data_IF_942027645212
#
_entry.id   IF_942027645212
#
_cell.length_a   1.000
_cell.length_b   1.000
_cell.length_c   1.000
_cell.angle_alpha   90.00
_cell.angle_beta   90.00
_cell.angle_gamma   90.00
#
_symmetry.space_group_name_H-M   'P 1'
#
loop_
_entity.id
_entity.type
_entity.pdbx_description
1 polymer ?
#
# COMPACT_ATOMS: atom_id res chain seq x y z
N UNK A 1 -15.98 23.92 31.39
CA UNK A 1 -16.82 23.45 31.80
C UNK A 1 -17.27 21.58 31.23
N UNK A 2 -16.33 21.10 32.36
CA UNK A 2 -16.19 19.68 32.08
C UNK A 2 -17.31 18.39 32.46
N UNK A 3 -17.56 17.71 31.89
CA UNK A 3 -18.56 16.76 32.48
C UNK A 3 -17.82 15.58 33.58
N UNK A 4 -17.79 15.53 35.06
CA UNK A 4 -17.59 14.45 35.57
C UNK A 4 -17.59 13.08 35.11
N UNK A 5 -16.73 11.73 35.31
CA UNK A 5 -17.31 11.20 36.02
C UNK A 5 -18.37 9.48 35.18
N UNK A 6 -17.73 8.75 34.78
CA UNK A 6 -18.16 7.27 34.17
C UNK A 6 -17.56 6.74 34.77
N UNK A 7 -17.74 6.05 36.11
CA UNK A 7 -18.17 4.65 36.98
C UNK A 7 -17.04 3.56 36.41
N UNK A 8 -16.33 2.91 37.49
CA UNK A 8 -16.25 1.55 37.96
C UNK A 8 -16.26 0.47 37.08
N UNK A 9 -15.19 -0.03 36.43
CA UNK A 9 -14.98 -1.44 35.75
C UNK A 9 -15.65 -2.75 36.91
N UNK A 10 -16.88 -2.91 36.64
CA UNK A 10 -17.05 -4.59 37.70
C UNK A 10 -16.45 -5.15 36.56
N UNK A 11 -15.28 -6.12 37.56
CA UNK A 11 -14.89 -7.44 37.76
C UNK A 11 -15.92 -8.24 38.26
N UNK A 12 -16.17 -9.20 37.15
CA UNK A 12 -17.04 -10.27 37.13
C UNK A 12 -16.11 -11.16 37.83
N UNK A 13 -15.54 -11.87 38.47
CA UNK A 13 -15.08 -13.36 38.86
C UNK A 13 -16.35 -14.46 38.84
N UNK A 14 -16.39 -15.10 37.53
CA UNK A 14 -17.31 -16.03 37.51
C UNK A 14 -16.69 -17.79 37.46
N UNK A 15 -16.14 -17.79 38.66
CA UNK A 15 -15.92 -19.30 39.30
C UNK A 15 -17.20 -20.06 39.10
N UNK A 16 -16.68 -21.07 37.85
CA UNK A 16 -17.93 -22.31 37.46
C UNK A 16 -17.11 -23.56 38.16
N UNK A 17 -17.86 -24.20 39.39
CA UNK A 17 -17.14 -25.12 40.02
C UNK A 17 -17.06 -26.55 38.43
N UNK A 18 -16.26 -27.22 38.17
CA UNK A 18 -16.37 -28.28 37.41
C UNK A 18 -16.78 -29.75 37.61
N UNK A 19 -18.25 -29.86 37.89
CA UNK A 19 -18.65 -30.92 37.58
C UNK A 19 -17.76 -32.16 36.71
N UNK A 20 -17.32 -33.16 37.47
CA UNK A 20 -16.88 -34.57 36.77
C UNK A 20 -18.38 -35.23 36.52
N UNK A 21 -19.07 -35.34 35.64
CA UNK A 21 -19.79 -36.07 35.05
C UNK A 21 -19.44 -37.15 34.21
N UNK A 22 -18.60 -38.16 34.44
CA UNK A 22 -18.21 -39.41 33.65
C UNK A 22 -19.26 -39.74 32.76
N UNK A 23 -19.31 -39.26 31.39
CA UNK A 23 -19.85 -40.03 30.08
C UNK A 23 -19.34 -40.95 29.94
N UNK A 24 -20.74 -41.85 29.85
CA UNK A 24 -20.17 -43.11 28.78
C UNK A 24 -19.72 -43.93 28.44
N UNK A 25 -18.72 -44.25 27.83
CA UNK A 25 -17.94 -45.11 26.92
C UNK A 25 -18.54 -45.18 25.72
N UNK A 26 -19.41 -44.35 24.65
CA UNK A 26 -19.80 -44.37 23.33
C UNK A 26 -18.60 -45.09 22.47
N UNK A 27 -18.43 -46.38 22.98
CA UNK A 27 -18.13 -47.08 21.26
C UNK A 27 -18.60 -46.62 20.36
N UNK A 28 -18.52 -45.62 19.76
CA UNK A 28 -18.87 -44.67 18.74
C UNK A 28 -18.88 -45.92 16.95
N UNK A 29 -19.37 -46.30 16.57
CA UNK A 29 -18.76 -47.24 15.28
C UNK A 29 -18.58 -45.63 14.41
N UNK A 30 -17.59 -46.00 13.46
CA UNK A 30 -17.12 -44.93 12.49
C UNK A 30 -18.35 -44.68 11.83
N UNK A 31 -18.56 -43.32 11.84
CA UNK A 31 -19.68 -43.01 10.60
C UNK A 31 -18.95 -43.14 9.52
N UNK A 32 -19.83 -43.32 8.20
CA UNK A 32 -19.27 -43.45 7.29
C UNK A 32 -19.22 -42.12 6.84
N UNK A 33 -18.00 -42.22 5.49
CA UNK A 33 -17.32 -40.80 4.99
C UNK A 33 -18.37 -39.94 4.40
N UNK A 34 -19.19 -39.12 5.38
CA UNK A 34 -20.11 -38.27 4.36
C UNK A 34 -19.77 -37.87 3.09
N UNK A 35 -20.19 -38.46 2.19
CA UNK A 35 -20.71 -38.20 0.77
C UNK A 35 -20.37 -36.92 0.38
N UNK A 36 -19.61 -36.30 -0.18
CA UNK A 36 -19.29 -35.19 -0.42
C UNK A 36 -20.43 -34.38 -1.47
N UNK A 37 -21.16 -33.39 -0.80
CA UNK A 37 -22.48 -32.85 -1.45
C UNK A 37 -22.01 -32.24 -2.69
N UNK A 38 -22.59 -32.37 -3.61
CA UNK A 38 -22.58 -32.09 -4.84
C UNK A 38 -22.05 -29.90 -5.40
N UNK A 39 -23.20 -29.81 -4.40
CA UNK A 39 -22.89 -28.30 -3.79
C UNK A 39 -21.68 -27.81 -2.89
N UNK A 40 -20.79 -28.86 -2.35
CA UNK A 40 -19.28 -28.47 -2.19
C UNK A 40 -18.54 -28.86 -3.27
N UNK A 41 -18.51 -29.99 -3.65
CA UNK A 41 -17.78 -30.42 -4.93
C UNK A 41 -17.69 -28.99 -6.02
N UNK A 42 -19.25 -28.66 -6.18
CA UNK A 42 -18.96 -27.15 -6.96
C UNK A 42 -19.09 -26.28 -6.61
N UNK A 43 -18.37 -25.58 -5.28
CA UNK A 43 -17.78 -24.92 -4.59
C UNK A 43 -16.42 -25.07 -4.65
N UNK A 44 -16.14 -26.30 -4.62
CA UNK A 44 -14.71 -26.50 -4.65
C UNK A 44 -13.82 -26.27 -6.16
N UNK A 45 -14.74 -26.19 -6.77
CA UNK A 45 -14.39 -26.79 -8.51
C UNK A 45 -14.06 -24.73 -9.17
N UNK A 46 -15.35 -24.30 -8.15
CA UNK A 46 -15.33 -22.83 -8.44
C UNK A 46 -14.04 -21.91 -8.14
N UNK A 47 -13.86 -22.20 -6.47
CA UNK A 47 -12.67 -21.37 -6.38
C UNK A 47 -11.50 -22.11 -6.27
N UNK A 48 -11.49 -23.88 -6.59
CA UNK A 48 -10.03 -24.18 -7.68
C UNK A 48 -9.56 -23.21 -8.96
N UNK A 49 -10.99 -23.09 -9.95
CA UNK A 49 -10.96 -22.00 -11.80
C UNK A 49 -10.72 -21.20 -11.20
N UNK A 50 -11.14 -20.33 -9.90
CA UNK A 50 -10.73 -18.76 -9.80
C UNK A 50 -8.89 -18.40 -9.63
N UNK A 51 -8.85 -19.17 -8.17
CA UNK A 51 -7.45 -19.39 -8.29
C UNK A 51 -6.01 -19.65 -9.15
N UNK A 52 -6.62 -21.08 -9.98
CA UNK A 52 -6.06 -21.41 -11.33
C UNK A 52 -5.87 -20.31 -12.16
N UNK A 53 -6.81 -18.94 -12.24
CA UNK A 53 -7.16 -18.35 -13.39
C UNK A 53 -6.55 -17.35 -12.54
N UNK A 54 -6.28 -16.85 -11.34
CA UNK A 54 -5.37 -15.77 -10.93
C UNK A 54 -4.11 -16.18 -10.72
N UNK A 55 -3.70 -17.30 -10.34
CA UNK A 55 -2.43 -17.92 -10.83
C UNK A 55 -1.43 -18.10 -12.06
N UNK A 56 -2.02 -18.35 -13.09
CA UNK A 56 -1.86 -18.09 -14.37
C UNK A 56 -1.61 -16.15 -15.15
N UNK A 57 -2.53 -15.78 -14.18
CA UNK A 57 -2.15 -14.56 -14.31
C UNK A 57 -1.19 -13.50 -13.79
N UNK A 58 -0.33 -14.54 -12.91
CA UNK A 58 0.82 -14.10 -12.22
C UNK A 58 2.00 -14.08 -13.03
N UNK A 59 1.67 -14.72 -13.97
CA UNK A 59 3.42 -14.74 -14.54
C UNK A 59 3.18 -14.11 -16.07
N UNK A 60 4.59 -14.09 -16.48
CA UNK A 60 4.68 -12.86 -17.64
C UNK A 60 4.57 -11.70 -17.48
N UNK A 61 5.66 -11.18 -16.54
CA UNK A 61 5.91 -9.82 -15.74
C UNK A 61 7.24 -9.38 -16.84
N UNK A 62 7.65 -8.91 -18.03
CA UNK A 62 8.68 -9.43 -18.91
C UNK A 62 9.59 -7.52 -18.91
N UNK A 63 9.05 -6.54 -18.45
CA UNK A 63 9.67 -4.93 -18.53
C UNK A 63 10.37 -4.54 -16.72
N UNK A 64 10.22 -5.70 -15.92
CA UNK A 64 10.30 -5.48 -14.82
C UNK A 64 11.30 -6.62 -14.13
N UNK A 65 11.45 -8.04 -15.22
CA UNK A 65 12.15 -8.76 -14.45
C UNK A 65 14.07 -8.63 -14.02
N UNK A 66 14.44 -7.81 -13.87
CA UNK A 66 15.61 -7.30 -13.46
C UNK A 66 15.52 -6.24 -12.50
N UNK A 67 14.34 -6.26 -11.71
CA UNK A 67 13.76 -5.47 -10.91
C UNK A 67 14.71 -5.68 -9.60
N UNK A 68 15.08 -4.57 -8.45
CA UNK A 68 16.05 -5.23 -7.48
C UNK A 68 15.37 -3.92 -6.42
N UNK A 69 14.03 -4.58 -6.11
CA UNK A 69 13.48 -3.46 -5.53
C UNK A 69 13.40 -3.84 -3.47
N UNK A 70 14.02 -2.84 -2.75
CA UNK A 70 14.49 -3.79 -1.44
C UNK A 70 12.55 -3.92 -0.59
N UNK A 71 11.59 -3.22 -1.04
CA UNK A 71 10.14 -3.28 -0.59
C UNK A 71 9.26 -3.96 -2.10
N UNK A 72 9.24 -3.69 -2.74
CA UNK A 72 7.99 -3.05 -4.04
C UNK A 72 9.11 -4.67 -4.76
N UNK A 73 7.65 -5.69 -5.08
CA UNK A 73 8.05 -6.82 -6.03
C UNK A 73 8.26 -6.11 -7.19
N UNK A 74 8.88 -7.01 -8.30
CA UNK A 74 8.97 -6.57 -9.87
C UNK A 74 7.83 -6.21 -10.67
N UNK A 75 6.55 -6.89 -10.19
CA UNK A 75 5.35 -6.53 -10.90
C UNK A 75 4.57 -5.88 -10.14
N UNK A 76 4.79 -5.25 -8.95
CA UNK A 76 4.10 -4.23 -8.40
C UNK A 76 4.70 -2.93 -8.93
N UNK A 77 6.23 -3.32 -9.04
CA UNK A 77 7.25 -1.57 -9.72
C UNK A 77 6.33 -1.40 -10.70
N UNK A 78 5.99 -2.25 -11.79
CA UNK A 78 5.53 -2.44 -13.22
C UNK A 78 4.07 -2.10 -12.87
N UNK A 79 3.14 -1.93 -11.59
CA UNK A 79 2.01 -1.67 -11.94
C UNK A 79 2.08 -0.15 -11.48
N UNK A 80 2.92 0.45 -10.82
CA UNK A 80 2.99 1.59 -10.37
C UNK A 80 3.60 2.72 -11.79
N UNK A 81 4.52 1.81 -12.64
CA UNK A 81 5.56 2.44 -13.90
C UNK A 81 4.26 2.82 -14.66
N UNK A 82 3.03 1.83 -14.73
CA UNK A 82 2.42 1.93 -15.56
C UNK A 82 1.10 2.56 -15.14
N UNK A 83 1.14 3.16 -14.25
CA UNK A 83 -0.01 4.18 -13.14
C UNK A 83 0.32 5.57 -13.67
N UNK A 84 1.49 5.62 -13.29
CA UNK A 84 2.78 6.93 -13.18
C UNK A 84 2.92 7.16 -14.64
N UNK A 85 2.82 6.52 -15.83
CA UNK A 85 2.68 6.75 -17.16
C UNK A 85 1.53 7.36 -17.36
N UNK A 86 0.03 7.23 -16.90
CA UNK A 86 -1.10 7.25 -17.42
C UNK A 86 -1.38 8.72 -16.67
N UNK A 87 -0.87 8.73 -14.98
CA UNK A 87 -1.24 9.92 -14.27
C UNK A 87 -0.63 10.59 -14.75
N UNK A 88 0.39 10.95 -14.98
CA UNK A 88 1.33 11.95 -14.86
C UNK A 88 1.70 12.46 -16.31
N UNK A 89 1.20 12.26 -17.48
CA UNK A 89 1.01 12.45 -19.01
C UNK A 89 -0.11 13.64 -18.89
N UNK A 90 0.33 14.56 -18.56
CA UNK A 90 -0.19 16.12 -17.75
C UNK A 90 -1.26 16.12 -19.42
N UNK A 91 -0.79 16.42 -20.78
CA UNK A 91 -0.99 16.85 -21.99
C UNK A 91 -1.71 15.39 -22.55
N UNK A 92 -1.86 14.78 -22.19
CA UNK A 92 -2.80 13.27 -22.91
C UNK A 92 -2.29 13.34 -24.25
N UNK A 93 -1.26 13.59 -24.93
CA UNK A 93 -0.57 13.75 -25.94
C UNK A 93 0.06 12.76 -26.59
N UNK A 94 0.82 11.85 -25.52
CA UNK A 94 1.92 10.76 -25.55
C UNK A 94 3.20 11.52 -25.69
N UNK A 95 3.36 13.04 -25.64
CA UNK A 95 4.52 13.21 -25.48
C UNK A 95 5.58 13.44 -24.44
N UNK A 96 6.86 13.48 -24.19
CA UNK A 96 7.40 12.40 -23.31
C UNK A 96 6.99 13.58 -21.94
N UNK A 97 7.07 12.76 -20.75
CA UNK A 97 6.70 13.64 -19.73
C UNK A 97 7.40 14.65 -18.93
N UNK A 98 7.43 15.69 -18.70
CA UNK A 98 8.65 16.66 -18.20
C UNK A 98 8.48 16.18 -16.46
N UNK A 99 9.65 15.19 -16.53
CA UNK A 99 9.86 14.59 -15.18
C UNK A 99 10.38 13.65 -15.18
N UNK A 100 10.53 12.58 -14.21
CA UNK A 100 10.95 11.30 -13.80
C UNK A 100 10.28 10.61 -14.99
N UNK A 101 11.23 9.49 -15.41
CA UNK A 101 10.85 8.08 -16.23
C UNK A 101 9.80 7.39 -15.22
N UNK A 102 8.72 6.62 -15.70
CA UNK A 102 7.85 5.71 -14.97
C UNK A 102 8.47 4.76 -14.40
N UNK A 103 9.70 4.17 -14.58
CA UNK A 103 10.56 3.04 -13.80
C UNK A 103 11.17 4.08 -12.53
N UNK A 104 12.03 5.03 -12.85
CA UNK A 104 11.84 6.08 -11.81
C UNK A 104 11.23 6.77 -10.74
N UNK A 105 10.14 6.71 -10.90
CA UNK A 105 8.98 7.22 -9.97
C UNK A 105 8.74 5.65 -9.23
N UNK A 106 9.16 4.18 -9.71
CA UNK A 106 8.58 3.31 -9.10
C UNK A 106 9.64 3.03 -8.08
N UNK A 107 10.85 3.37 -8.53
CA UNK A 107 12.04 3.40 -7.52
C UNK A 107 12.24 3.97 -6.63
N UNK A 108 11.75 5.57 -6.81
CA UNK A 108 11.50 6.39 -5.38
C UNK A 108 10.15 5.73 -4.61
N UNK A 109 9.08 5.21 -5.04
CA UNK A 109 8.30 4.85 -4.34
C UNK A 109 8.94 3.53 -3.59
N UNK A 110 9.49 2.54 -4.12
CA UNK A 110 10.01 1.43 -3.25
C UNK A 110 11.00 2.30 -2.51
N UNK A 111 11.69 3.12 -2.50
CA UNK A 111 12.72 3.85 -1.68
C UNK A 111 11.42 4.46 -0.31
N UNK A 112 10.60 5.00 -0.83
CA UNK A 112 9.67 5.94 0.45
C UNK A 112 9.06 4.51 1.39
N UNK A 113 8.89 3.74 0.79
CA UNK A 113 8.14 2.85 1.39
C UNK A 113 9.41 1.70 2.40
N UNK A 114 10.31 2.47 2.26
CA UNK A 114 11.22 1.73 3.56
C UNK A 114 11.07 2.25 4.84
N UNK A 115 10.49 3.61 4.46
CA UNK A 115 9.90 4.15 5.94
C UNK A 115 8.49 4.21 6.43
N UNK A 116 7.39 3.50 5.76
CA UNK A 116 6.67 2.99 6.26
C UNK A 116 6.36 1.89 7.42
N UNK A 117 5.46 1.69 8.62
CA UNK A 117 5.03 0.76 8.99
C UNK A 117 4.84 -0.36 8.26
N UNK A 118 5.10 -1.67 9.20
CA UNK A 118 4.64 -2.99 8.19
C UNK A 118 3.58 -3.27 7.81
N UNK A 119 2.54 -2.36 9.05
CA UNK A 119 0.86 -2.51 8.39
C UNK A 119 0.41 -1.85 7.29
N UNK A 120 1.04 -0.29 7.46
CA UNK A 120 0.88 0.18 6.13
C UNK A 120 1.28 -0.27 4.34
N UNK A 121 2.71 -0.87 5.11
CA UNK A 121 3.04 -1.38 3.60
C UNK A 121 2.51 -2.33 3.17
N UNK A 122 2.18 -3.40 4.06
CA UNK A 122 0.97 -5.01 3.91
C UNK A 122 -0.47 -4.32 2.69
N UNK A 123 -0.90 -2.97 3.08
CA UNK A 123 -2.22 -2.15 2.70
C UNK A 123 -1.87 -1.93 1.44
N UNK A 124 -0.70 -1.64 1.13
CA UNK A 124 -0.33 -0.86 -0.09
C UNK A 124 0.07 -1.86 -1.19
N UNK A 125 0.68 -3.40 -0.73
CA UNK A 125 0.86 -4.60 -1.37
C UNK A 125 -0.67 -5.02 -1.98
N UNK A 126 -1.56 -4.63 -0.94
CA UNK A 126 -3.15 -5.36 -0.87
C UNK A 126 -3.59 -4.64 -2.45
N UNK A 127 -3.37 -3.16 -2.12
CA UNK A 127 -3.92 -1.92 -3.52
C UNK A 127 -3.24 -2.20 -4.74
N UNK A 128 -2.00 -2.58 -4.42
CA UNK A 128 -1.67 -3.14 -6.30
C UNK A 128 -1.71 -4.50 -6.20
N UNK A 129 -2.13 -5.52 -5.61
CA UNK A 129 -2.82 -6.71 -6.41
C UNK A 129 -4.46 -6.48 -6.35
N UNK A 130 -5.04 -5.44 -5.63
CA UNK A 130 -6.95 -4.52 -6.17
C UNK A 130 -6.32 -3.99 -7.47
N UNK A 131 -5.64 -3.35 -8.26
CA UNK A 131 -5.44 -2.67 -8.63
C UNK A 131 -4.99 -3.46 -10.33
N UNK A 132 -4.01 -4.65 -9.97
CA UNK A 132 -3.97 -4.81 -11.41
C UNK A 132 -5.10 -6.17 -11.57
N UNK A 133 -5.40 -6.64 -10.36
CA UNK A 133 -6.64 -8.09 -10.35
C UNK A 133 -8.15 -7.26 -10.43
N UNK A 134 -8.35 -5.70 -10.26
CA UNK A 134 -9.37 -4.95 -10.72
C UNK A 134 -10.09 -4.58 -12.12
N UNK A 135 -9.33 -5.15 -12.85
CA UNK A 135 -9.74 -5.30 -14.34
C UNK A 135 -10.95 -6.13 -14.64
N UNK A 136 -10.65 -7.57 -14.19
CA UNK A 136 -11.52 -8.29 -14.26
C UNK A 136 -13.29 -7.97 -13.89
N UNK A 137 -13.40 -6.76 -12.41
CA UNK A 137 -14.52 -6.57 -12.28
C UNK A 137 -15.32 -5.63 -13.66
N UNK A 138 -14.72 -5.18 -14.39
CA UNK A 138 -15.08 -4.43 -15.72
C UNK A 138 -14.91 -4.98 -16.80
N UNK A 139 -15.18 -6.53 -16.60
CA UNK A 139 -14.85 -7.30 -18.01
C UNK A 139 -13.79 -7.51 -18.72
N UNK A 140 -12.60 -6.80 -18.14
CA UNK A 140 -11.23 -6.86 -18.73
C UNK A 140 -10.62 -7.84 -18.57
N UNK A 141 -10.71 -9.03 -19.47
CA UNK A 141 -9.48 -10.19 -19.11
C UNK A 141 -8.29 -9.55 -19.75
N UNK A 142 -7.48 -8.39 -19.85
CA UNK A 142 -6.13 -8.12 -19.62
C UNK A 142 -6.04 -7.31 -18.21
N UNK A 143 -4.41 -7.34 -17.46
CA UNK A 143 -4.24 -7.27 -16.60
C UNK A 143 -4.13 -5.48 -16.68
N UNK A 144 -3.92 -4.75 -15.88
CA UNK A 144 -3.96 -3.43 -15.64
C UNK A 144 -2.36 -3.22 -16.36
N UNK A 145 -1.70 -3.87 -16.28
CA UNK A 145 -0.14 -3.59 -16.62
C UNK A 145 -0.08 -3.85 -17.95
N UNK A 146 -1.08 -4.39 -18.30
CA UNK A 146 -0.98 -4.80 -19.92
C UNK A 146 -2.11 -4.34 -20.79
N UNK A 147 -2.77 -3.38 -20.01
CA UNK A 147 -4.03 -2.55 -21.20
C UNK A 147 -2.95 -1.22 -21.78
N UNK A 148 -3.38 -1.00 -22.70
CA UNK A 148 -2.88 -0.08 -23.51
C UNK A 148 -2.97 1.45 -22.74
N UNK A 149 -1.96 2.23 -22.87
CA UNK A 149 -2.06 3.68 -22.13
C UNK A 149 -3.62 4.08 -22.25
N UNK A 150 -4.16 4.29 -23.45
CA UNK A 150 -6.05 5.02 -23.14
C UNK A 150 -6.59 3.87 -22.69
N UNK A 151 -6.57 2.73 -22.53
CA UNK A 151 -7.35 1.58 -21.36
C UNK A 151 -6.81 1.97 -20.43
N UNK A 152 -5.42 2.00 -20.26
CA UNK A 152 -5.46 2.38 -18.32
C UNK A 152 -5.75 3.55 -17.76
N UNK A 153 -5.75 4.58 -18.25
CA UNK A 153 -6.59 6.13 -18.37
C UNK A 153 -8.16 5.69 -18.09
N UNK A 154 -8.68 5.26 -18.93
CA UNK A 154 -9.88 5.20 -18.67
C UNK A 154 -10.45 4.08 -17.56
N UNK A 155 -9.33 3.00 -17.16
CA UNK A 155 -9.99 2.05 -16.14
C UNK A 155 -9.75 2.95 -14.85
N UNK A 156 -8.56 3.78 -15.07
CA UNK A 156 -8.00 4.73 -13.68
C UNK A 156 -9.95 5.64 -13.24
N UNK A 157 -10.22 5.74 -14.84
CA UNK A 157 -11.02 7.10 -14.58
C UNK A 157 -12.34 6.47 -13.96
N UNK A 158 -12.87 5.46 -14.39
CA UNK A 158 -13.83 4.22 -13.73
C UNK A 158 -13.22 4.24 -12.05
N UNK A 159 -12.27 4.21 -11.73
CA UNK A 159 -11.96 4.00 -10.22
C UNK A 159 -12.39 5.37 -9.45
N UNK A 160 -11.86 6.57 -9.79
CA UNK A 160 -12.04 7.83 -9.57
C UNK A 160 -13.51 8.56 -9.73
N UNK A 161 -14.54 7.97 -10.65
CA UNK A 161 -16.26 7.62 -10.29
C UNK A 161 -16.75 6.70 -10.04
N UNK A 162 -16.46 5.67 -9.56
CA UNK A 162 -16.74 4.58 -8.70
C UNK A 162 -17.18 5.05 -7.43
N UNK A 163 -17.89 3.86 -6.48
CA UNK A 163 -18.03 4.12 -5.50
C UNK A 163 -17.08 4.34 -4.30
N UNK A 164 -16.74 4.59 -3.29
CA UNK A 164 -16.36 5.24 -1.72
C UNK A 164 -14.61 4.21 -2.27
N UNK A 165 -14.91 2.75 -1.78
CA UNK A 165 -13.83 2.15 -1.76
C UNK A 165 -13.08 2.24 -3.29
N UNK A 166 -13.66 2.25 -4.40
CA UNK A 166 -12.73 2.42 -5.99
C UNK A 166 -12.24 3.74 -5.88
N UNK A 167 -12.67 4.78 -4.98
CA UNK A 167 -12.05 5.92 -5.51
C UNK A 167 -10.79 6.16 -4.21
N UNK A 168 -11.03 5.79 -3.23
CA UNK A 168 -9.90 5.50 -2.46
C UNK A 168 -8.55 4.51 -2.90
N UNK A 169 -9.05 3.69 -3.83
CA UNK A 169 -7.69 2.81 -4.63
C UNK A 169 -7.41 3.88 -5.27
N UNK A 170 -8.14 4.71 -5.97
CA UNK A 170 -7.32 5.45 -6.94
C UNK A 170 -6.95 6.81 -6.53
N UNK A 171 -7.25 7.01 -5.24
CA UNK A 171 -6.09 8.11 -4.44
C UNK A 171 -4.90 7.72 -3.86
N UNK A 172 -5.22 6.71 -3.47
CA UNK A 172 -3.58 5.62 -2.97
C UNK A 172 -2.86 5.39 -3.95
N UNK A 173 -3.26 5.28 -5.45
CA UNK A 173 -2.22 5.18 -6.82
C UNK A 173 -1.39 6.26 -6.72
N UNK A 174 -2.56 7.34 -7.07
CA UNK A 174 -2.28 8.57 -7.52
C UNK A 174 -1.31 9.50 -6.58
N UNK A 175 -1.29 9.37 -4.89
CA UNK A 175 -0.52 9.67 -4.50
C UNK A 175 1.14 8.95 -4.34
N UNK A 176 1.21 7.95 -4.02
CA UNK A 176 2.14 7.17 -4.42
C UNK A 176 2.63 7.64 -5.70
N UNK A 177 2.22 7.42 -6.72
CA UNK A 177 3.12 8.66 -7.82
C UNK A 177 3.32 9.54 -7.88
N UNK A 178 2.67 10.75 -7.23
CA UNK A 178 3.18 12.03 -6.89
C UNK A 178 3.99 11.90 -6.43
N UNK A 179 4.17 11.35 -5.12
CA UNK A 179 5.16 10.74 -4.02
C UNK A 179 6.39 10.46 -4.52
N UNK A 180 6.10 9.62 -5.75
CA UNK A 180 7.48 8.82 -6.31
C UNK A 180 8.11 10.24 -7.59
N UNK A 181 7.15 10.80 -8.17
CA UNK A 181 7.73 12.02 -8.72
C UNK A 181 8.43 13.56 -8.03
N UNK A 182 7.62 13.89 -7.08
CA UNK A 182 8.35 14.90 -6.55
C UNK A 182 9.42 14.43 -5.59
N UNK A 183 9.94 13.70 -5.81
CA UNK A 183 11.50 12.92 -5.37
C UNK A 183 12.62 13.68 -6.35
N UNK A 184 11.70 13.93 -7.62
CA UNK A 184 12.91 14.17 -8.59
C UNK A 184 13.11 15.86 -8.54
N UNK A 185 14.38 16.72 -8.74
CA UNK A 185 14.28 18.06 -8.51
C UNK A 185 13.81 18.82 -10.38
N UNK A 186 14.02 17.41 -11.19
CA UNK A 186 13.00 18.02 -12.30
C UNK A 186 11.67 18.27 -12.38
N UNK A 187 10.70 17.56 -11.56
CA UNK A 187 9.82 18.13 -11.17
C UNK A 187 9.36 19.02 -10.50
N UNK A 188 10.09 19.43 -9.88
CA UNK A 188 10.19 21.19 -8.94
C UNK A 188 10.58 22.12 -10.02
N UNK A 189 11.19 22.16 -11.07
CA UNK A 189 11.55 22.69 -12.06
C UNK A 189 10.51 22.71 -12.92
N UNK A 190 9.87 22.12 -13.48
CA UNK A 190 8.63 22.13 -14.09
C UNK A 190 7.50 23.23 -13.84
N UNK A 191 7.08 23.11 -12.41
CA UNK A 191 6.28 23.79 -12.10
C UNK A 191 6.83 25.45 -11.35
N UNK A 192 8.03 25.34 -11.87
CA UNK A 192 8.51 26.68 -11.04
C UNK A 192 9.30 26.94 -9.61
N UNK A 193 9.32 25.67 -8.84
CA UNK A 193 9.81 25.47 -7.66
C UNK A 193 11.19 25.08 -7.77
N UNK A 194 11.78 26.04 -6.92
CA UNK A 194 13.03 26.04 -6.97
C UNK A 194 14.21 25.00 -5.75
N UNK A 195 12.88 24.18 -4.86
CA UNK A 195 13.30 23.55 -4.06
C UNK A 195 12.76 23.82 -2.59
N UNK A 196 13.39 23.51 -1.94
CA UNK A 196 13.35 23.61 -0.22
C UNK A 196 14.54 25.00 0.00
N UNK A 197 13.70 26.15 0.56
CA UNK A 197 14.81 27.54 0.15
C UNK A 197 15.76 26.93 1.93
N UNK A 198 15.81 25.72 2.50
CA UNK A 198 17.11 25.81 3.45
C UNK A 198 18.42 24.68 2.10
N UNK A 199 18.78 25.14 1.64
CA UNK A 199 19.97 24.62 1.12
C UNK A 199 20.72 23.56 2.08
N UNK A 200 20.47 22.31 1.56
CA UNK A 200 21.65 21.19 2.42
C UNK A 200 22.99 21.59 2.61
N UNK A 201 23.38 21.76 4.22
CA UNK A 201 24.87 21.83 4.29
C UNK A 201 25.38 21.25 3.36
N UNK A 202 27.25 21.95 2.36
CA UNK A 202 27.83 21.73 2.15
C UNK A 202 28.75 20.72 1.86
N UNK A 203 28.42 19.74 2.71
CA UNK A 203 29.07 18.74 3.38
C UNK A 203 28.06 17.43 3.24
N UNK A 204 27.06 17.90 2.92
CA UNK A 204 25.97 16.85 3.02
C UNK A 204 26.44 15.80 1.90
N UNK A 205 26.21 14.81 2.41
CA UNK A 205 26.88 13.70 1.19
C UNK A 205 25.25 13.00 0.49
N UNK A 206 25.40 12.70 -1.11
CA UNK A 206 24.18 12.67 -1.73
C UNK A 206 23.48 11.32 -0.98
N UNK A 207 22.39 11.23 -0.83
CA UNK A 207 21.77 10.34 0.14
C UNK A 207 21.34 9.72 1.44
N UNK A 208 22.23 11.48 2.16
CA UNK A 208 21.92 10.92 3.84
C UNK A 208 21.18 11.86 4.48
N UNK A 209 20.03 12.73 3.48
CA UNK A 209 19.02 13.12 3.66
C UNK A 209 17.98 12.11 3.94
N UNK A 210 18.21 10.63 4.00
CA UNK A 210 17.02 9.57 5.08
C UNK A 210 17.03 10.29 6.56
N UNK A 211 16.54 11.53 6.68
CA UNK A 211 16.11 11.88 7.62
C UNK A 211 16.41 11.48 9.81
N UNK A 212 17.99 10.74 9.21
CA UNK A 212 19.04 10.50 10.30
C UNK A 212 19.34 12.34 10.33
N UNK A 213 18.77 12.91 11.59
CA UNK A 213 19.02 14.83 11.32
C UNK A 213 20.17 14.55 11.62
N UNK A 214 21.47 15.08 11.13
CA UNK A 214 22.97 15.70 12.05
C UNK A 214 21.89 16.76 13.10
N UNK A 215 22.61 16.38 14.53
CA UNK A 215 21.37 17.18 15.61
C UNK A 215 21.31 18.32 15.05
N UNK A 216 19.99 18.45 14.90
CA UNK A 216 19.47 20.06 14.26
C UNK A 216 19.97 21.06 15.45
N UNK A 217 19.66 22.55 15.10
CA UNK A 217 20.07 23.41 15.58
C UNK A 217 18.54 23.47 17.13
N UNK A 218 17.96 22.59 16.86
CA UNK A 218 16.57 22.45 17.19
C UNK A 218 16.98 21.37 18.34
N UNK A 219 17.67 20.50 18.28
CA UNK A 219 18.29 19.50 18.98
C UNK A 219 18.72 20.28 20.53
N UNK A 220 19.38 21.15 19.90
CA UNK A 220 19.35 22.18 21.41
C UNK A 220 19.17 22.48 22.13
N UNK A 221 17.79 22.83 21.31
CA UNK A 221 16.21 23.33 22.37
C UNK A 221 15.15 22.23 23.19
N UNK A 222 15.62 20.60 22.65
CA UNK A 222 15.24 19.99 23.38
C UNK A 222 15.87 19.54 25.04
N UNK A 223 15.04 20.20 25.73
CA UNK A 223 15.56 20.08 26.97
C UNK A 223 15.97 18.45 27.49
N UNK A 224 16.61 18.24 28.25
CA UNK A 224 17.35 17.06 29.11
C UNK A 224 16.27 15.82 29.28
N UNK A 225 15.97 14.81 29.41
CA UNK A 225 14.82 14.14 29.43
C UNK A 225 14.91 14.13 30.70
N UNK A 226 13.91 15.15 32.02
CA UNK A 226 13.66 15.21 33.14
C UNK A 226 14.59 16.73 33.55
N UNK A 227 14.50 17.42 32.77
CA UNK A 227 14.90 19.07 32.98
C UNK A 227 13.72 20.00 31.89
N UNK A 228 12.87 20.86 32.89
CA UNK A 228 12.25 21.96 32.65
C UNK A 228 12.18 22.72 30.85
N UNK A 229 11.62 22.42 30.23
CA UNK A 229 11.59 23.78 29.24
C UNK A 229 12.47 24.94 29.55
N UNK A 230 13.64 25.48 29.03
CA UNK A 230 14.01 26.74 29.67
C UNK A 230 12.80 27.73 29.32
N UNK A 231 11.88 28.66 30.07
CA UNK A 231 11.54 29.21 30.04
C UNK A 231 11.45 30.50 29.48
N UNK A 232 11.13 30.95 28.03
CA UNK A 232 11.86 32.34 27.43
C UNK A 232 11.12 33.47 28.62
N UNK A 233 12.48 33.64 28.85
CA UNK A 233 12.29 35.29 30.01
C UNK A 233 11.82 36.59 28.79
N UNK A 234 10.48 37.39 29.05
CA UNK A 234 10.31 38.17 28.14
C UNK A 234 10.69 39.52 28.22
#
# INVERSE_FOLDING_TARGET
>A
MVPPGSSLRGRRDSGYPRADTELPMNHGLPSPPSKPSRRRFLAALGVAGIALGLGVRMVGYRRFMRWKGSVLRGWEAEVVAAAAEVLLDERGTGAAPVGPSPEKIARNVDRYLLWLPPHLVREIHGLMVLLEQGTLLHLRARRFTRLSPPARSEHLERLRSGGRGWRLLYLGIRDLCMIGCYQERGAWEAIGYHGPLIEPPADAQPGTYGWAQPPSHYDRLVAPEGDDPPRATR
#
